data_IF_698768887823
#
_entry.id   IF_698768887823
#
_cell.length_a   1.000
_cell.length_b   1.000
_cell.length_c   1.000
_cell.angle_alpha   90.00
_cell.angle_beta   90.00
_cell.angle_gamma   90.00
#
_symmetry.space_group_name_H-M   'P 1'
#
loop_
_entity.id
_entity.type
_entity.pdbx_description
1 polymer ?
#
# COMPACT_ATOMS: atom_id res chain seq x y z
N UNK A 1 -6.90 8.53 -25.11
CA UNK A 1 -6.20 8.66 -23.93
C UNK A 1 -6.13 10.21 -23.85
N UNK A 2 -6.03 11.03 -22.04
CA UNK A 2 -6.13 12.20 -21.71
C UNK A 2 -5.54 12.60 -20.59
N UNK A 3 -4.30 12.76 -20.59
CA UNK A 3 -3.38 13.12 -19.77
C UNK A 3 -4.21 13.50 -18.17
N UNK A 4 -4.24 14.99 -18.47
CA UNK A 4 -5.27 16.05 -17.63
C UNK A 4 -6.05 15.19 -16.75
N UNK A 5 -7.30 14.49 -17.33
CA UNK A 5 -8.11 13.66 -16.99
C UNK A 5 -7.71 12.66 -16.06
N UNK A 6 -6.98 11.91 -16.58
CA UNK A 6 -6.11 10.88 -15.95
C UNK A 6 -5.48 11.11 -14.67
N UNK A 7 -4.80 12.20 -14.90
CA UNK A 7 -4.14 13.05 -13.47
C UNK A 7 -4.92 13.73 -12.70
N UNK A 8 -6.35 14.09 -13.30
CA UNK A 8 -7.27 14.34 -12.25
C UNK A 8 -8.17 13.41 -11.46
N UNK A 9 -8.10 12.28 -11.53
CA UNK A 9 -8.89 10.96 -11.19
C UNK A 9 -8.14 10.48 -10.28
N UNK A 10 -6.63 10.76 -10.20
CA UNK A 10 -5.37 9.95 -9.24
C UNK A 10 -5.66 11.17 -8.24
N UNK A 11 -5.95 12.52 -8.48
CA UNK A 11 -6.21 13.57 -7.25
C UNK A 11 -7.23 12.85 -6.74
N UNK A 12 -8.83 13.22 -7.17
CA UNK A 12 -9.63 12.88 -6.82
C UNK A 12 -9.12 11.44 -5.89
N UNK A 13 -8.93 10.10 -6.09
CA UNK A 13 -8.75 8.51 -5.45
C UNK A 13 -8.21 9.02 -4.21
N UNK A 14 -7.08 10.21 -4.47
CA UNK A 14 -6.34 10.08 -3.08
C UNK A 14 -6.99 11.40 -1.88
N UNK A 15 -7.86 12.00 -2.50
CA UNK A 15 -8.28 13.18 -1.90
C UNK A 15 -9.67 12.96 -0.86
N UNK A 16 -10.67 12.70 -2.06
CA UNK A 16 -12.01 12.65 -1.83
C UNK A 16 -12.23 11.34 -0.83
N UNK A 17 -13.00 11.04 0.36
CA UNK A 17 -13.35 10.49 1.56
C UNK A 17 -13.87 9.21 0.82
N UNK A 18 -14.66 9.27 -0.33
CA UNK A 18 -15.40 8.35 -0.59
C UNK A 18 -14.54 7.01 -1.40
N UNK A 19 -12.98 7.31 -1.59
CA UNK A 19 -12.25 6.61 -2.04
C UNK A 19 -11.05 6.13 -0.82
N UNK A 20 -10.11 6.25 -1.04
CA UNK A 20 -8.66 6.15 -0.71
C UNK A 20 -8.59 4.69 -0.55
N UNK A 21 -8.28 4.26 -1.61
CA UNK A 21 -7.13 2.24 -1.83
C UNK A 21 -6.02 2.31 -0.89
N UNK A 22 -5.64 1.56 -0.06
CA UNK A 22 -5.19 1.08 0.13
C UNK A 22 -3.77 0.63 -0.30
N UNK A 23 -4.61 0.06 -1.35
CA UNK A 23 -3.25 -0.24 -2.66
C UNK A 23 -3.86 0.15 -4.00
N UNK A 24 -3.02 0.32 -4.75
CA UNK A 24 -3.22 0.31 -6.23
C UNK A 24 -2.00 -0.44 -7.49
N UNK A 25 -2.57 -1.15 -8.71
CA UNK A 25 -2.02 -1.30 -9.35
C UNK A 25 -2.41 -0.57 -10.77
N UNK A 26 -1.41 -0.29 -11.59
CA UNK A 26 -1.76 0.78 -12.30
C UNK A 26 -1.10 0.16 -13.78
N UNK A 27 -1.66 0.34 -14.79
CA UNK A 27 -1.44 -0.39 -16.16
C UNK A 27 -1.78 0.42 -17.51
N UNK A 28 -1.39 1.58 -18.26
CA UNK A 28 -1.71 2.07 -19.64
C UNK A 28 -2.37 1.64 -20.54
N UNK A 29 -3.82 1.59 -20.57
CA UNK A 29 -4.84 1.23 -21.08
C UNK A 29 -4.14 0.64 -22.55
N UNK A 30 -3.90 -0.87 -23.18
CA UNK A 30 -3.71 -1.53 -24.44
C UNK A 30 -4.67 -1.54 -25.70
N UNK A 31 -4.24 -1.59 -26.46
CA UNK A 31 -5.07 -2.09 -27.67
C UNK A 31 -4.52 -3.43 -27.94
N UNK A 32 -5.44 -4.51 -27.66
CA UNK A 32 -5.15 -6.08 -28.58
C UNK A 32 -6.43 -6.57 -29.25
N UNK A 33 -6.29 -6.94 -30.19
CA UNK A 33 -6.66 -7.88 -31.35
C UNK A 33 -7.90 -8.80 -30.85
N UNK A 34 -9.22 -7.91 -31.61
CA UNK A 34 -10.55 -8.57 -30.99
C UNK A 34 -11.32 -7.86 -29.89
N UNK A 35 -10.64 -7.12 -29.24
CA UNK A 35 -10.99 -5.88 -28.15
C UNK A 35 -12.00 -5.08 -28.31
N UNK A 36 -12.98 -4.73 -27.93
CA UNK A 36 -14.01 -3.59 -28.24
C UNK A 36 -12.75 -2.61 -28.80
N UNK A 37 -11.80 -1.94 -27.77
CA UNK A 37 -10.63 -0.98 -28.02
C UNK A 37 -10.26 -0.88 -29.45
N UNK A 38 -10.11 -2.03 -29.79
CA UNK A 38 -9.51 -2.50 -31.42
C UNK A 38 -10.18 -1.64 -31.88
N UNK A 39 -11.51 -2.25 -32.31
CA UNK A 39 -12.20 -1.45 -33.09
C UNK A 39 -12.52 0.17 -32.94
N UNK A 40 -12.36 0.74 -32.04
CA UNK A 40 -12.18 2.28 -31.56
C UNK A 40 -11.49 2.57 -32.35
N UNK A 41 -9.80 1.98 -32.18
CA UNK A 41 -8.69 2.19 -32.45
C UNK A 41 -8.69 2.18 -33.89
N UNK A 42 -8.82 1.25 -34.37
CA UNK A 42 -8.97 0.81 -36.18
C UNK A 42 -9.80 1.90 -36.49
N UNK A 43 -10.86 2.70 -36.06
CA UNK A 43 -12.25 4.00 -36.65
C UNK A 43 -11.03 4.87 -36.01
N UNK A 44 -9.99 5.04 -35.58
CA UNK A 44 -9.36 6.10 -34.87
C UNK A 44 -9.98 6.96 -33.80
N UNK A 45 -11.02 6.39 -33.42
CA UNK A 45 -11.66 7.11 -32.20
C UNK A 45 -10.70 6.80 -30.98
N UNK A 46 -10.33 5.66 -31.03
CA UNK A 46 -9.32 5.71 -29.63
C UNK A 46 -7.63 5.51 -29.78
N UNK A 47 -6.65 6.26 -29.12
CA UNK A 47 -5.96 6.12 -28.90
C UNK A 47 -4.87 6.07 -27.53
N UNK A 48 -4.11 5.11 -27.92
CA UNK A 48 -3.58 4.34 -26.27
C UNK A 48 -2.54 5.26 -25.88
N UNK A 49 -1.76 5.70 -24.67
CA UNK A 49 -0.41 5.89 -24.30
C UNK A 49 0.62 5.52 -25.31
N UNK A 50 1.37 6.13 -25.84
CA UNK A 50 3.05 5.61 -25.81
C UNK A 50 3.78 5.34 -24.55
N UNK A 51 4.63 4.75 -24.58
CA UNK A 51 5.72 4.62 -23.42
C UNK A 51 5.76 5.85 -22.58
N UNK A 52 6.42 6.34 -23.42
CA UNK A 52 7.11 7.92 -22.88
C UNK A 52 5.84 8.48 -21.92
N UNK A 53 4.41 9.42 -22.61
CA UNK A 53 3.05 9.55 -22.00
C UNK A 53 2.64 8.87 -20.82
N UNK A 54 3.09 7.37 -21.04
CA UNK A 54 2.70 6.52 -20.15
C UNK A 54 3.77 6.76 -18.81
N UNK A 55 5.11 6.74 -18.81
CA UNK A 55 5.82 7.25 -17.82
C UNK A 55 5.06 7.92 -17.02
N UNK A 56 5.59 9.20 -17.59
CA UNK A 56 5.20 10.64 -17.31
C UNK A 56 3.88 10.78 -16.32
N UNK A 57 2.81 10.09 -16.84
CA UNK A 57 1.94 10.27 -16.46
C UNK A 57 1.94 9.69 -14.59
N UNK A 58 2.53 8.38 -15.06
CA UNK A 58 3.04 7.72 -13.56
C UNK A 58 3.91 7.94 -12.73
N UNK A 59 5.17 8.95 -13.54
CA UNK A 59 5.79 9.62 -12.33
C UNK A 59 4.58 10.62 -11.78
N UNK A 60 4.19 11.40 -12.29
CA UNK A 60 2.92 12.48 -11.72
C UNK A 60 2.12 11.42 -11.10
N UNK A 61 1.64 10.69 -11.24
CA UNK A 61 0.57 10.01 -10.21
C UNK A 61 1.89 9.85 -8.28
N UNK A 62 3.05 8.97 -9.16
CA UNK A 62 3.97 8.70 -7.83
C UNK A 62 4.33 10.27 -6.80
N UNK A 63 4.46 10.90 -7.53
CA UNK A 63 4.56 12.25 -7.14
C UNK A 63 3.25 12.98 -5.75
N UNK A 64 2.28 12.17 -5.93
CA UNK A 64 0.90 12.88 -5.12
C UNK A 64 0.89 11.80 -3.88
N UNK A 65 1.20 10.32 -4.25
CA UNK A 65 0.99 9.07 -3.78
C UNK A 65 1.30 9.34 -2.16
N UNK A 66 -0.04 9.05 -1.17
CA UNK A 66 0.00 8.95 0.05
C UNK A 66 0.83 8.13 0.99
N UNK A 67 1.58 8.21 2.23
CA UNK A 67 2.40 7.52 2.97
C UNK A 67 1.30 6.26 3.10
N UNK A 68 0.36 6.04 3.06
CA UNK A 68 -0.40 4.92 3.21
C UNK A 68 -0.94 3.95 2.25
N UNK A 69 -0.47 4.63 0.48
CA UNK A 69 -0.81 3.77 -0.45
C UNK A 69 0.75 2.75 -0.65
N UNK A 70 0.15 1.95 -1.32
CA UNK A 70 0.78 0.77 -1.45
C UNK A 70 0.62 0.75 -3.35
N UNK A 71 1.70 0.69 -3.92
CA UNK A 71 1.87 0.47 -5.75
C UNK A 71 2.10 -0.92 -5.55
N UNK A 72 1.44 -1.29 -7.00
CA UNK A 72 2.08 -2.96 -7.08
C UNK A 72 3.26 -2.70 -8.20
N UNK A 73 4.19 -3.47 -8.18
CA UNK A 73 5.49 -3.69 -9.06
C UNK A 73 4.54 -2.97 -10.60
N UNK A 74 5.16 -2.33 -11.13
CA UNK A 74 4.86 -1.76 -12.59
C UNK A 74 5.28 -2.58 -13.46
N UNK A 75 4.19 -4.09 -14.01
CA UNK A 75 5.63 -4.77 -14.92
C UNK A 75 3.60 -5.57 -15.12
N UNK A 76 3.69 -5.88 -16.85
CA UNK A 76 2.18 -6.52 -17.72
C UNK A 76 2.88 -8.15 -18.12
N UNK A 77 2.00 -9.28 -17.69
CA UNK A 77 1.88 -10.55 -18.08
C UNK A 77 1.12 -10.55 -19.10
N UNK A 78 1.85 -9.33 -20.05
CA UNK A 78 1.05 -9.71 -21.44
C UNK A 78 2.03 -10.14 -22.68
N UNK A 79 2.54 -10.71 -23.82
CA UNK A 79 3.32 -11.04 -24.45
C UNK A 79 3.30 -9.71 -25.55
N UNK A 80 4.60 -8.99 -25.90
CA UNK A 80 4.50 -7.96 -26.77
C UNK A 80 3.97 -8.44 -27.69
N UNK A 81 3.91 -9.20 -28.74
CA UNK A 81 3.08 -9.76 -29.96
C UNK A 81 1.75 -10.09 -29.68
N UNK A 82 0.90 -9.64 -28.61
CA UNK A 82 -0.69 -9.89 -28.37
C UNK A 82 -0.71 -8.71 -28.69
N UNK A 83 0.11 -7.00 -28.26
CA UNK A 83 -0.07 -5.79 -28.34
C UNK A 83 -0.20 -5.57 -30.00
N UNK A 84 -1.67 -4.94 -30.10
CA UNK A 84 -1.80 -4.31 -30.98
C UNK A 84 -0.93 -2.76 -31.27
N UNK A 85 -1.36 -1.94 -30.53
CA UNK A 85 -0.65 -0.53 -30.09
C UNK A 85 -0.86 -0.16 -28.48
N UNK A 86 -0.28 0.59 -27.73
CA UNK A 86 -0.03 0.89 -26.85
C UNK A 86 1.40 0.62 -26.12
N UNK A 87 1.45 0.84 -24.67
CA UNK A 87 2.84 0.40 -24.06
C UNK A 87 3.11 -1.17 -24.61
N UNK A 88 4.27 -1.52 -25.45
CA UNK A 88 4.78 -2.19 -25.75
C UNK A 88 6.43 -2.99 -24.87
N UNK A 89 6.81 -1.71 -24.38
CA UNK A 89 8.06 -2.36 -23.68
C UNK A 89 7.77 -2.91 -22.03
N UNK A 90 8.82 -4.04 -21.48
CA UNK A 90 8.36 -5.10 -20.47
C UNK A 90 8.95 -3.94 -19.43
N UNK A 91 9.89 -3.05 -19.75
CA UNK A 91 10.80 -2.32 -18.80
C UNK A 91 9.93 -0.64 -18.26
N UNK A 92 8.67 -0.87 -17.98
CA UNK A 92 7.96 0.54 -17.77
C UNK A 92 8.51 1.47 -16.43
N UNK A 93 8.25 0.10 -15.54
CA UNK A 93 8.57 0.70 -14.35
C UNK A 93 9.99 0.92 -13.84
N UNK A 94 10.73 0.32 -14.81
CA UNK A 94 12.57 0.91 -14.98
C UNK A 94 12.35 2.35 -15.07
N UNK A 95 11.64 2.88 -16.29
CA UNK A 95 11.57 3.93 -17.18
C UNK A 95 11.11 4.96 -15.87
N UNK A 96 9.99 4.85 -15.23
CA UNK A 96 9.36 5.58 -14.54
C UNK A 96 10.57 5.73 -13.21
N UNK A 97 10.82 4.74 -12.06
CA UNK A 97 11.90 5.10 -11.69
C UNK A 97 13.45 5.98 -11.90
N UNK A 98 13.78 5.77 -13.15
CA UNK A 98 15.03 6.75 -13.71
C UNK A 98 14.37 8.29 -13.58
N UNK A 99 13.37 8.13 -14.29
CA UNK A 99 12.56 9.83 -13.92
C UNK A 99 12.46 10.28 -12.77
N UNK A 100 12.44 9.46 -11.61
CA UNK A 100 11.71 9.99 -10.90
C UNK A 100 13.05 10.44 -9.97
N UNK A 101 14.55 9.28 -10.39
CA UNK A 101 15.51 9.62 -9.83
C UNK A 101 15.97 10.85 -10.35
N UNK A 102 15.94 11.23 -12.11
CA UNK A 102 16.43 12.43 -12.41
C UNK A 102 15.70 13.55 -12.27
N UNK A 103 14.48 13.99 -11.88
CA UNK A 103 13.78 14.39 -10.80
C UNK A 103 14.38 15.09 -9.94
N UNK A 104 14.97 14.18 -9.35
CA UNK A 104 15.32 14.40 -7.38
C UNK A 104 13.94 14.14 -6.32
N UNK A 105 12.76 13.32 -7.25
CA UNK A 105 11.82 12.84 -6.51
C UNK A 105 11.70 11.67 -5.67
N UNK A 106 11.56 11.77 -4.59
CA UNK A 106 11.24 10.80 -3.48
C UNK A 106 9.55 10.24 -3.49
N UNK A 107 8.96 9.04 -4.04
CA UNK A 107 7.99 8.64 -4.51
C UNK A 107 7.79 8.36 -2.43
N UNK A 108 6.65 8.93 -2.26
CA UNK A 108 6.57 8.66 -0.48
C UNK A 108 5.39 7.20 -0.35
N UNK A 109 5.47 6.58 -1.19
CA UNK A 109 4.60 5.09 -1.26
C UNK A 109 4.82 4.15 -0.33
N UNK A 110 4.52 3.03 -0.04
CA UNK A 110 4.89 2.20 0.94
C UNK A 110 6.20 0.95 0.68
N UNK A 111 5.79 1.05 -1.11
CA UNK A 111 6.42 -0.13 -1.74
C UNK A 111 7.51 0.89 -1.90
N UNK A 112 7.56 2.13 -2.43
CA UNK A 112 9.24 2.72 -2.34
C UNK A 112 9.88 3.56 -1.09
N UNK A 113 9.38 3.33 -0.02
CA UNK A 113 9.81 3.43 1.39
C UNK A 113 10.11 1.57 1.74
N UNK A 114 10.11 0.61 1.74
CA UNK A 114 9.60 -0.88 2.29
C UNK A 114 11.04 -0.83 2.27
N UNK A 115 12.04 -1.45 3.62
CA UNK A 115 13.04 -1.68 3.87
C UNK A 115 14.09 -2.41 3.02
N UNK A 116 13.38 -3.22 2.82
CA UNK A 116 13.85 -4.38 1.54
C UNK A 116 14.03 -3.41 0.40
N UNK A 117 13.63 -3.07 -0.43
CA UNK A 117 13.41 -1.71 -1.27
C UNK A 117 14.73 -0.74 -0.98
N UNK A 118 14.36 0.32 -0.13
CA UNK A 118 15.67 0.99 0.05
C UNK A 118 17.12 0.30 0.49
N UNK A 119 17.23 -0.76 1.19
CA UNK A 119 17.98 -1.52 1.35
C UNK A 119 18.75 -1.73 -0.10
N UNK A 120 18.15 -2.27 -1.13
CA UNK A 120 18.69 -2.29 -2.24
C UNK A 120 19.00 -1.34 -3.19
N UNK A 121 18.57 -0.14 -3.02
CA UNK A 121 19.11 0.98 -3.40
C UNK A 121 20.34 1.78 -2.71
N UNK A 122 20.68 0.81 -1.63
CA UNK A 122 21.91 1.61 -0.86
C UNK A 122 21.50 2.16 0.08
N UNK A 123 20.26 2.47 0.93
CA UNK A 123 20.30 3.26 2.03
C UNK A 123 20.87 2.25 3.28
N UNK A 124 21.08 2.68 4.22
CA UNK A 124 21.85 2.23 5.11
C UNK A 124 20.19 2.23 6.65
N UNK A 125 20.45 1.62 7.32
CA UNK A 125 18.99 2.06 8.56
C UNK A 125 19.83 2.09 9.44
N UNK A 126 19.38 3.21 9.99
CA UNK A 126 19.86 3.39 12.04
C UNK A 126 18.86 3.31 12.68
N UNK A 127 18.93 2.50 13.59
CA UNK A 127 18.25 2.24 14.48
C UNK A 127 17.71 2.77 15.48
N UNK A 128 18.60 3.86 15.91
CA UNK A 128 18.47 5.27 17.04
C UNK A 128 17.28 5.86 15.87
N UNK A 129 17.02 6.04 15.10
CA UNK A 129 15.95 7.07 14.10
C UNK A 129 15.28 6.58 13.38
N UNK A 130 14.01 5.25 14.18
CA UNK A 130 13.38 4.96 14.36
C UNK A 130 12.52 5.18 15.30
N UNK A 131 11.10 5.83 14.63
CA UNK A 131 10.17 6.25 15.42
C UNK A 131 8.83 5.69 14.48
N UNK A 132 7.81 6.03 15.84
CA UNK A 132 6.56 5.76 15.55
C UNK A 132 6.36 7.12 14.83
N UNK A 133 5.17 6.64 13.91
CA UNK A 133 4.67 7.75 12.97
C UNK A 133 2.75 7.52 12.78
N UNK A 134 2.14 8.41 13.03
CA UNK A 134 0.82 8.29 12.66
C UNK A 134 -0.14 9.18 11.74
N UNK A 135 -0.66 8.83 10.80
CA UNK A 135 -1.37 9.00 10.14
C UNK A 135 -2.84 9.10 10.01
N UNK A 136 -3.79 10.25 10.15
CA UNK A 136 -5.26 9.79 10.21
C UNK A 136 -6.08 10.82 9.16
N UNK A 137 -6.69 9.95 8.93
CA UNK A 137 -7.45 10.30 7.49
C UNK A 137 -8.91 9.65 7.36
N UNK A 138 -10.12 10.29 7.23
CA UNK A 138 -11.64 9.69 6.97
C UNK A 138 -11.37 9.34 5.29
N UNK A 139 -12.26 7.93 5.40
CA UNK A 139 -12.02 7.21 4.07
C UNK A 139 -14.01 6.55 4.70
N UNK A 140 -14.66 5.85 3.27
CA UNK A 140 -16.11 5.39 3.19
C UNK A 140 -16.90 5.45 4.40
N UNK A 141 -16.97 7.07 4.71
CA UNK A 141 -18.01 7.56 5.91
C UNK A 141 -16.95 6.40 7.49
N UNK A 142 -15.76 6.08 7.63
CA UNK A 142 -14.99 6.02 8.77
C UNK A 142 -13.70 6.77 9.15
N UNK A 143 -13.40 6.01 10.24
CA UNK A 143 -12.25 6.93 10.22
C UNK A 143 -10.75 5.99 10.29
N UNK A 144 -9.67 5.41 9.51
CA UNK A 144 -8.36 5.55 9.32
C UNK A 144 -6.89 6.06 10.00
N UNK A 145 -6.43 5.06 10.01
CA UNK A 145 -5.15 5.30 11.55
C UNK A 145 -4.02 4.39 10.40
N UNK A 146 -3.13 4.99 9.79
CA UNK A 146 -2.46 4.42 9.29
C UNK A 146 -1.05 4.74 10.13
N UNK A 147 -0.28 3.43 10.70
CA UNK A 147 0.29 3.37 12.08
C UNK A 147 1.29 3.21 11.40
N UNK A 148 2.62 3.15 11.55
CA UNK A 148 4.16 2.75 11.89
C UNK A 148 5.16 2.99 12.02
N UNK A 149 6.17 2.32 11.76
CA UNK A 149 7.64 2.28 12.43
C UNK A 149 8.25 2.49 11.18
N UNK A 150 8.93 4.09 11.05
CA UNK A 150 10.02 4.29 10.32
C UNK A 150 11.23 4.77 10.51
N UNK A 151 12.26 4.83 9.67
CA UNK A 151 13.10 5.93 10.06
C UNK A 151 12.79 7.09 8.38
N UNK A 152 12.75 8.48 9.51
CA UNK A 152 12.22 9.10 8.54
C UNK A 152 13.32 9.55 8.01
N UNK A 153 14.57 9.82 8.25
CA UNK A 153 15.48 10.59 7.53
C UNK A 153 16.49 9.42 6.28
N UNK A 154 16.21 8.06 6.37
CA UNK A 154 16.47 7.21 5.51
C UNK A 154 15.64 7.22 4.59
N UNK A 155 14.15 7.43 4.82
CA UNK A 155 12.69 7.61 4.38
C UNK A 155 12.34 6.04 4.15
N UNK A 156 12.75 5.20 5.11
CA UNK A 156 12.19 3.70 5.44
C UNK A 156 11.47 3.47 6.24
N UNK A 157 10.79 2.40 5.79
CA UNK A 157 9.39 2.02 6.21
C UNK A 157 9.91 0.59 7.19
N UNK A 158 9.64 -0.39 8.31
CA UNK A 158 10.14 -1.15 9.22
C UNK A 158 8.85 -1.82 8.68
N UNK A 159 7.64 -1.44 8.96
CA UNK A 159 6.13 -1.91 9.47
C UNK A 159 5.04 -1.13 9.33
N UNK A 160 4.10 -1.33 9.46
CA UNK A 160 2.83 -0.54 9.14
C UNK A 160 1.28 -1.50 10.00
N UNK A 161 0.41 -0.75 10.53
CA UNK A 161 -1.08 -0.78 10.85
C UNK A 161 -1.38 -0.88 10.21
N UNK A 162 -3.18 -0.98 9.89
CA UNK A 162 -4.15 -0.12 9.27
C UNK A 162 -5.25 -0.14 10.03
N UNK A 163 -5.38 0.66 11.22
CA UNK A 163 -6.66 0.39 12.30
C UNK A 163 -7.90 1.80 11.67
N UNK A 164 -8.73 1.17 11.81
CA UNK A 164 -9.79 1.79 10.76
C UNK A 164 -11.03 1.88 12.50
N UNK A 165 -11.70 2.77 12.36
CA UNK A 165 -12.87 2.88 13.21
C UNK A 165 -14.18 2.91 12.24
N UNK A 166 -14.86 1.76 12.27
CA UNK A 166 -15.69 1.50 10.90
C UNK A 166 -16.81 2.65 11.55
N UNK A 167 -17.60 2.98 10.58
CA UNK A 167 -18.94 3.54 10.39
C UNK A 167 -20.07 2.94 10.79
N UNK A 168 -21.18 3.55 11.53
CA UNK A 168 -22.72 2.87 11.54
C UNK A 168 -23.22 2.01 10.42
N UNK A 169 -22.41 2.29 9.31
CA UNK A 169 -22.91 1.28 8.14
C UNK A 169 -22.33 -0.14 7.63
N UNK A 170 -21.52 -0.52 9.11
CA UNK A 170 -21.40 -1.95 8.97
C UNK A 170 -22.36 -2.77 9.26
N UNK A 171 -22.04 -3.56 7.96
CA UNK A 171 -22.92 -5.14 8.18
C UNK A 171 -22.52 -5.90 8.88
N UNK A 172 -21.34 -6.52 9.11
CA UNK A 172 -20.77 -7.77 9.71
C UNK A 172 -21.81 -7.34 11.51
N UNK A 173 -21.97 -8.53 11.75
CA UNK A 173 -22.69 -8.77 12.85
C UNK A 173 -21.67 -8.85 14.38
N UNK A 174 -20.73 -9.01 13.88
CA UNK A 174 -19.51 -8.89 14.78
C UNK A 174 -19.11 -7.43 15.66
N UNK A 175 -19.34 -6.95 14.48
CA UNK A 175 -18.78 -5.40 14.57
C UNK A 175 -20.14 -4.16 14.56
N UNK A 176 -19.68 -3.09 15.39
CA UNK A 176 -20.91 -2.29 16.05
C UNK A 176 -19.85 -1.00 16.42
N UNK A 177 -20.60 -0.29 16.69
CA UNK A 177 -20.31 1.38 17.14
C UNK A 177 -18.85 0.95 18.05
N UNK A 178 -18.54 0.30 19.07
CA UNK A 178 -17.83 0.07 19.81
C UNK A 178 -16.54 -0.87 19.35
N UNK A 179 -16.37 -1.29 18.09
CA UNK A 179 -15.29 -2.02 17.79
C UNK A 179 -14.44 -1.48 16.93
N UNK A 180 -12.84 -1.23 17.23
CA UNK A 180 -12.39 -1.09 16.45
C UNK A 180 -11.31 -2.33 15.20
N UNK A 181 -10.99 -2.06 13.72
CA UNK A 181 -10.78 -3.05 12.84
C UNK A 181 -9.00 -2.79 12.79
N UNK A 182 -8.00 -4.23 13.40
CA UNK A 182 -7.03 -3.78 12.39
C UNK A 182 -7.17 -4.71 11.10
N UNK A 183 -7.41 -3.88 9.85
CA UNK A 183 -7.38 -4.70 8.53
C UNK A 183 -6.23 -5.06 7.94
N UNK A 184 -4.69 -4.60 8.10
CA UNK A 184 -3.69 -5.40 8.01
C UNK A 184 -2.62 -5.26 9.02
N UNK A 185 -2.00 -5.84 9.48
CA UNK A 185 -0.43 -5.50 10.09
C UNK A 185 0.37 -6.10 9.48
N UNK A 186 1.29 -5.60 9.07
CA UNK A 186 2.71 -5.50 7.95
C UNK A 186 3.96 -5.52 8.44
N UNK A 187 4.75 -6.16 8.85
CA UNK A 187 5.91 -5.99 9.40
C UNK A 187 7.31 -6.50 8.16
N UNK A 188 8.21 -5.60 7.53
CA UNK A 188 9.08 -5.94 6.59
C UNK A 188 10.11 -7.04 7.30
N UNK A 189 10.10 -8.67 6.92
CA UNK A 189 11.59 -9.26 7.61
C UNK A 189 12.85 -8.62 7.01
N UNK A 190 13.60 -9.42 7.20
CA UNK A 190 14.90 -8.84 6.73
C UNK A 190 14.77 -9.48 5.27
N UNK A 191 15.38 -8.76 4.78
CA UNK A 191 16.28 -9.46 3.27
C UNK A 191 17.33 -10.14 3.50
N UNK A 192 17.64 -11.21 3.13
CA UNK A 192 18.89 -11.77 3.51
C UNK A 192 18.91 -11.25 1.83
N UNK A 193 20.41 -10.71 1.38
CA UNK A 193 20.89 -11.35 -0.03
C UNK A 193 21.18 -12.78 -0.06
N UNK A 194 20.37 -12.95 -1.15
CA UNK A 194 20.82 -14.28 -1.66
C UNK A 194 22.12 -14.42 -1.58
N UNK A 195 22.67 -15.60 -0.77
CA UNK A 195 23.96 -16.16 -0.31
C UNK A 195 24.90 -15.78 0.71
N UNK A 196 23.95 -14.90 1.36
CA UNK A 196 24.73 -14.20 3.16
C UNK A 196 24.40 -14.79 4.49
N UNK A 197 24.79 -15.51 4.88
CA UNK A 197 24.37 -15.50 6.11
C UNK A 197 23.82 -14.46 6.54
N UNK A 198 22.88 -13.82 7.13
CA UNK A 198 22.74 -12.96 7.70
C UNK A 198 22.61 -12.41 9.42
N UNK A 199 23.62 -12.07 10.37
CA UNK A 199 23.50 -11.50 11.87
C UNK A 199 22.13 -10.69 12.05
N UNK A 200 21.30 -10.37 11.30
CA UNK A 200 20.58 -9.50 11.54
C UNK A 200 19.13 -9.76 12.03
N UNK A 201 18.90 -11.05 12.70
CA UNK A 201 17.98 -11.76 12.90
C UNK A 201 17.35 -11.08 13.91
N UNK A 202 17.63 -10.24 15.01
CA UNK A 202 17.09 -9.88 15.75
C UNK A 202 16.51 -8.25 15.71
N UNK A 203 16.43 -7.72 14.71
CA UNK A 203 16.16 -6.20 14.91
C UNK A 203 14.92 -6.03 14.76
N UNK A 204 14.06 -7.00 14.14
CA UNK A 204 12.69 -6.69 13.62
C UNK A 204 11.59 -7.80 14.26
N UNK A 205 12.23 -8.02 15.77
CA UNK A 205 11.31 -8.72 16.36
C UNK A 205 10.89 -7.91 17.23
N UNK A 206 9.35 -7.26 17.03
CA UNK A 206 8.52 -6.97 18.07
C UNK A 206 7.87 -5.59 17.66
N UNK A 207 8.22 -5.35 16.66
CA UNK A 207 7.16 -4.01 15.85
C UNK A 207 5.93 -4.09 15.84
N UNK A 208 5.83 -5.73 15.34
CA UNK A 208 4.59 -5.91 15.22
C UNK A 208 3.64 -6.13 16.32
N UNK A 209 3.91 -6.52 17.14
CA UNK A 209 3.64 -6.41 18.58
C UNK A 209 3.42 -4.97 19.21
N UNK A 210 4.56 -3.94 18.72
CA UNK A 210 4.40 -2.63 19.32
C UNK A 210 3.35 -2.11 18.51
N UNK A 211 2.96 -2.29 17.57
CA UNK A 211 1.93 -1.89 16.36
C UNK A 211 0.64 -1.82 16.83
N UNK A 212 0.29 -3.68 17.34
CA UNK A 212 -0.52 -3.88 17.93
C UNK A 212 -0.96 -3.51 19.40
N UNK A 213 -0.38 -2.95 20.03
CA UNK A 213 -0.27 -2.30 21.56
C UNK A 213 -0.84 -1.03 20.94
N UNK A 214 0.06 -0.25 20.14
CA UNK A 214 -0.38 1.00 19.87
C UNK A 214 -2.08 1.20 19.14
N UNK A 215 -2.46 -0.11 18.92
CA UNK A 215 -3.53 0.20 18.14
C UNK A 215 -4.75 -0.31 18.87
N UNK A 216 -4.28 -0.99 20.42
CA UNK A 216 -5.04 -1.05 21.32
C UNK A 216 -5.28 0.25 22.35
N UNK A 217 -4.48 0.70 22.29
CA UNK A 217 -4.56 1.99 23.14
C UNK A 217 -5.54 2.96 22.49
N UNK A 218 -4.90 3.19 20.69
CA UNK A 218 -5.83 4.36 20.21
C UNK A 218 -7.16 3.98 19.97
N UNK A 219 -7.70 2.41 19.88
CA UNK A 219 -8.74 1.90 19.95
C UNK A 219 -9.74 2.30 21.26
N UNK A 220 -9.19 2.29 22.63
CA UNK A 220 -9.82 2.69 23.91
C UNK A 220 -9.59 4.09 23.96
N UNK A 221 -8.80 5.13 23.75
CA UNK A 221 -8.51 6.07 23.16
C UNK A 221 -9.97 6.66 22.68
N UNK A 222 -10.67 6.22 21.79
CA UNK A 222 -11.62 6.36 20.91
C UNK A 222 -13.08 5.27 21.46
N UNK A 223 -13.35 5.71 22.34
CA UNK A 223 -14.11 4.70 23.00
C UNK A 223 -14.38 3.31 22.50
N UNK A 224 -13.36 2.52 21.84
CA UNK A 224 -13.84 1.23 21.88
C UNK A 224 -13.44 0.30 22.88
N UNK A 225 -14.34 -0.76 22.80
CA UNK A 225 -14.61 -1.70 23.81
C UNK A 225 -13.90 -3.02 23.31
N UNK A 226 -13.67 -3.31 22.02
CA UNK A 226 -13.44 -4.20 21.41
C UNK A 226 -12.73 -4.36 19.98
N UNK A 227 -11.18 -4.75 19.82
CA UNK A 227 -10.37 -4.78 18.39
C UNK A 227 -10.26 -6.17 17.58
N UNK A 228 -11.15 -5.84 16.16
CA UNK A 228 -10.89 -7.14 15.71
C UNK A 228 -9.86 -7.02 14.38
N UNK A 229 -9.54 -8.39 14.14
CA UNK A 229 -8.33 -8.33 12.94
C UNK A 229 -8.21 -9.00 12.27
N UNK A 230 -8.46 -8.41 11.19
CA UNK A 230 -8.97 -9.20 9.84
C UNK A 230 -7.44 -10.32 9.49
N UNK A 231 -7.39 -11.41 9.76
CA UNK A 231 -6.25 -12.35 9.78
C UNK A 231 -6.56 -13.66 8.87
N UNK A 232 -5.29 -13.63 8.19
CA UNK A 232 -5.06 -15.00 6.97
C UNK A 232 -5.34 -16.05 7.93
N UNK A 233 -6.09 -17.15 7.81
CA UNK A 233 -5.42 -18.50 8.30
C UNK A 233 -4.37 -18.84 8.98
N UNK A 234 -3.24 -18.80 8.29
CA UNK A 234 -1.67 -19.18 8.39
C UNK A 234 -1.08 -18.20 9.67
N UNK A 235 -2.07 -17.13 10.10
CA UNK A 235 -1.26 -16.26 10.81
C UNK A 235 -2.41 -16.49 12.19
N UNK A 236 -3.23 -16.90 12.29
CA UNK A 236 -4.00 -16.78 13.52
C UNK A 236 -3.54 -17.21 15.19
N UNK A 237 -2.53 -17.92 14.65
CA UNK A 237 -1.88 -18.82 15.92
C UNK A 237 -0.66 -17.55 16.41
N UNK A 238 -0.66 -16.37 15.66
CA UNK A 238 0.10 -15.44 15.76
C UNK A 238 -0.41 -14.46 17.15
N UNK A 239 -1.77 -14.26 16.70
CA UNK A 239 -2.57 -13.73 17.26
C UNK A 239 -3.02 -14.12 18.41
N UNK A 240 -2.96 -15.61 18.98
CA UNK A 240 -4.51 -16.37 19.96
C UNK A 240 -2.46 -16.43 21.20
N UNK A 241 -0.95 -16.00 20.43
CA UNK A 241 -0.18 -15.58 21.58
C UNK A 241 -0.25 -14.36 22.33
N UNK A 242 -1.26 -13.61 21.63
CA UNK A 242 -0.92 -12.02 21.99
C UNK A 242 -2.66 -11.75 22.87
N UNK A 243 -3.04 -13.07 23.22
CA UNK A 243 -4.21 -12.73 23.74
C UNK A 243 -5.59 -13.12 23.02
N UNK A 244 -5.85 -12.74 21.40
CA UNK A 244 -6.74 -12.57 20.57
C UNK A 244 -7.37 -14.23 20.33
N UNK A 245 -8.39 -14.30 20.80
CA UNK A 245 -9.49 -15.00 20.13
C UNK A 245 -10.72 -15.25 19.22
N UNK A 246 -10.93 -16.63 18.30
CA UNK A 246 -11.76 -16.48 16.88
C UNK A 246 -12.70 -15.85 17.74
N UNK A 247 -13.21 -15.24 16.72
CA UNK A 247 -14.82 -14.47 16.48
C UNK A 247 -15.35 -14.26 15.07
N UNK A 248 -16.22 -15.31 14.44
CA UNK A 248 -16.86 -15.40 13.21
C UNK A 248 -15.25 -15.60 11.66
N UNK A 249 -14.76 -14.43 11.22
CA UNK A 249 -13.58 -14.46 10.26
C UNK A 249 -12.89 -14.09 11.06
N UNK A 250 -12.81 -13.06 12.33
CA UNK A 250 -11.79 -12.18 12.67
C UNK A 250 -10.71 -13.05 14.11
N UNK A 251 -9.81 -12.07 14.50
CA UNK A 251 -9.44 -12.68 15.64
C UNK A 251 -9.83 -11.26 16.54
N UNK A 252 -10.37 -11.96 17.65
CA UNK A 252 -10.58 -10.61 18.65
C UNK A 252 -10.38 -10.54 19.77
N UNK A 253 -10.11 -9.36 20.71
CA UNK A 253 -9.85 -9.13 22.02
C UNK A 253 -10.55 -7.98 22.41
N UNK A 254 -11.42 -8.19 23.77
CA UNK A 254 -11.68 -7.02 24.44
C UNK A 254 -10.59 -6.18 24.88
N UNK A 255 -11.02 -4.89 25.37
CA UNK A 255 -10.24 -3.56 25.35
C UNK A 255 -10.79 -3.35 26.91
N UNK A 256 -10.12 -4.06 27.83
CA UNK A 256 -10.41 -3.80 29.60
C UNK A 256 -9.63 -1.89 29.59
#
# INVERSE_FOLDING_TARGET
>A
ADFEKDLRIFKRLFSDPSFKPDMIKIYPCLVTKNSQLYHLWEKGEYKPYNTEEAAELIVQIKKMLPKWVRTMRIQRDIPSHLIVDGVKKSNLGEIVYKKLKEEGVQCQCIRCREIGHRLSEGASINPENITPLKEAYKATGGKEFFLSYEDPENNILIGFLRLRLPSKKAHRKEINEKTALVRELHVYGPMLPIGEPGEGIGQHSGYGEKLLSWAEELAIENGKEKILITSGIGVRDYYRKLGYEREGPYMAKMLI
#
